data_IF_629785696993
#
_entry.id   IF_629785696993
#
_cell.length_a   1.000
_cell.length_b   1.000
_cell.length_c   1.000
_cell.angle_alpha   90.00
_cell.angle_beta   90.00
_cell.angle_gamma   90.00
#
_symmetry.space_group_name_H-M   'P 1'
#
loop_
_entity.id
_entity.type
_entity.pdbx_description
1 polymer ?
#
# COMPACT_ATOMS: atom_id res chain seq x y z
N UNK A 1 -13.98 -12.31 25.37
CA UNK A 1 -14.09 -12.04 24.40
C UNK A 1 -12.49 -12.69 23.93
N UNK A 2 -13.08 -13.80 23.73
CA UNK A 2 -11.90 -14.59 23.00
C UNK A 2 -11.50 -13.98 21.80
N UNK A 3 -10.25 -14.16 21.51
CA UNK A 3 -9.56 -13.71 20.74
C UNK A 3 -8.94 -15.20 19.58
N UNK A 4 -9.88 -15.31 18.91
CA UNK A 4 -9.46 -16.30 17.79
C UNK A 4 -8.37 -16.51 17.20
N UNK A 5 -7.52 -17.18 17.01
CA UNK A 5 -5.84 -17.02 16.42
C UNK A 5 -6.32 -17.56 14.96
N UNK A 6 -7.23 -17.74 14.59
CA UNK A 6 -7.10 -18.29 12.51
C UNK A 6 -8.45 -16.89 12.09
N UNK A 7 -9.18 -16.71 13.08
CA UNK A 7 -10.12 -14.72 12.54
C UNK A 7 -8.49 -14.23 12.54
N UNK A 8 -8.03 -13.99 13.63
CA UNK A 8 -6.28 -12.91 13.65
C UNK A 8 -5.52 -13.04 12.63
N UNK A 9 -4.67 -14.04 12.25
CA UNK A 9 -4.53 -14.64 10.95
C UNK A 9 -4.72 -13.88 9.48
N UNK A 10 -6.25 -14.56 9.73
CA UNK A 10 -6.71 -14.14 8.09
C UNK A 10 -6.98 -12.79 8.31
N UNK A 11 -7.13 -12.00 9.60
CA UNK A 11 -6.99 -10.33 9.47
C UNK A 11 -5.84 -9.66 8.65
N UNK A 12 -4.85 -10.36 9.42
CA UNK A 12 -3.36 -9.59 9.11
C UNK A 12 -2.93 -9.83 7.93
N UNK A 13 -3.17 -11.32 7.27
CA UNK A 13 -2.70 -11.68 5.99
C UNK A 13 -3.14 -10.75 5.53
N UNK A 14 -5.13 -10.35 5.08
CA UNK A 14 -5.97 -9.26 4.64
C UNK A 14 -5.41 -8.10 4.76
N UNK A 15 -4.63 -7.29 5.72
CA UNK A 15 -3.99 -6.46 5.98
C UNK A 15 -3.00 -6.20 5.35
N UNK A 16 -2.46 -7.15 5.42
CA UNK A 16 -1.12 -7.35 4.40
C UNK A 16 -1.14 -7.10 2.79
N UNK A 17 -2.20 -7.92 2.60
CA UNK A 17 -2.40 -7.81 0.95
C UNK A 17 -3.46 -6.57 0.92
N UNK A 18 -3.76 -6.05 1.22
CA UNK A 18 -4.25 -4.42 1.25
C UNK A 18 -3.08 -3.45 0.82
N UNK A 19 -2.02 -3.72 1.90
CA UNK A 19 -1.08 -2.70 2.09
C UNK A 19 -0.30 -3.09 0.68
N UNK A 20 -0.07 -4.18 -0.21
CA UNK A 20 0.07 -4.45 -0.90
C UNK A 20 -0.10 -3.65 -2.37
N UNK A 21 -1.60 -3.54 -2.06
CA UNK A 21 -1.82 -2.70 -3.61
C UNK A 21 -1.85 -1.37 -3.42
N UNK A 22 -1.35 -0.55 -2.48
CA UNK A 22 -0.62 0.50 -2.71
C UNK A 22 1.03 0.89 -3.97
N UNK A 23 1.70 0.24 -3.49
CA UNK A 23 2.49 -0.32 -4.29
C UNK A 23 2.58 -1.09 -5.88
N UNK A 24 1.12 -1.98 -5.91
CA UNK A 24 1.10 -2.03 -6.81
C UNK A 24 -0.07 -0.87 -8.02
N UNK A 25 -0.21 -0.04 -7.21
CA UNK A 25 -0.15 1.52 -8.13
C UNK A 25 0.30 2.11 -8.25
N UNK A 26 1.48 2.01 -7.54
CA UNK A 26 2.53 3.05 -8.48
C UNK A 26 3.51 2.66 -9.25
N UNK A 27 3.43 1.06 -9.82
CA UNK A 27 3.48 0.36 -11.13
C UNK A 27 2.76 0.69 -11.54
N UNK A 28 1.35 0.35 -11.33
CA UNK A 28 0.45 0.55 -12.48
C UNK A 28 0.19 1.88 -13.20
N UNK A 29 0.24 2.92 -12.47
CA UNK A 29 0.04 4.53 -12.71
C UNK A 29 1.38 4.82 -13.10
N UNK A 30 2.41 4.08 -12.67
CA UNK A 30 4.30 4.48 -13.56
C UNK A 30 4.02 3.91 -14.66
N UNK A 31 3.48 2.88 -15.29
CA UNK A 31 3.47 2.34 -16.36
C UNK A 31 2.83 3.43 -17.16
N UNK A 32 1.46 4.01 -16.87
CA UNK A 32 0.62 4.79 -17.52
C UNK A 32 1.09 6.06 -17.67
N UNK A 33 2.30 6.79 -17.44
CA UNK A 33 2.94 7.89 -17.76
C UNK A 33 4.20 7.83 -18.12
N UNK A 34 4.32 8.97 -19.01
CA UNK A 34 5.73 9.29 -19.35
C UNK A 34 6.93 9.11 -19.36
N UNK A 35 7.54 8.59 -19.98
CA UNK A 35 9.09 7.35 -18.78
C UNK A 35 9.66 8.65 -17.94
N UNK A 36 9.69 10.04 -18.74
CA UNK A 36 10.50 10.89 -17.83
C UNK A 36 9.57 10.73 -16.33
N UNK A 37 8.30 10.91 -15.84
CA UNK A 37 7.66 11.09 -15.04
C UNK A 37 7.85 9.79 -13.51
N UNK A 38 7.87 8.51 -14.61
CA UNK A 38 8.01 7.19 -14.21
C UNK A 38 8.38 7.25 -12.41
N UNK A 39 9.84 7.57 -12.48
CA UNK A 39 10.10 7.88 -10.94
C UNK A 39 9.62 9.35 -10.04
N UNK A 40 8.92 9.98 -10.61
CA UNK A 40 8.27 10.70 -10.09
C UNK A 40 6.64 10.33 -8.65
N UNK A 41 6.21 9.44 -10.11
CA UNK A 41 4.72 8.89 -9.73
C UNK A 41 5.29 7.65 -8.72
N UNK A 42 6.39 6.88 -9.23
CA UNK A 42 6.93 6.15 -7.68
C UNK A 42 7.29 6.61 -6.45
N UNK A 43 7.96 7.35 -6.66
CA UNK A 43 8.28 7.98 -5.22
C UNK A 43 7.01 8.78 -4.60
N UNK A 44 6.14 9.43 -5.22
CA UNK A 44 4.97 10.53 -4.43
C UNK A 44 4.13 8.95 -4.10
N UNK A 45 3.49 7.96 -4.44
CA UNK A 45 3.01 6.32 -4.06
C UNK A 45 4.09 6.30 -3.11
N UNK A 46 4.66 6.11 -3.02
CA UNK A 46 5.82 5.81 -1.75
C UNK A 46 5.56 6.61 -0.98
N UNK A 47 6.14 7.56 -0.81
CA UNK A 47 5.53 9.07 -0.02
C UNK A 47 4.61 8.94 0.49
N UNK A 48 3.27 9.21 0.11
CA UNK A 48 2.04 8.94 0.36
C UNK A 48 1.42 7.89 1.41
N UNK A 49 2.53 6.53 1.34
CA UNK A 49 2.46 5.58 1.95
C UNK A 49 2.78 5.92 3.23
N UNK A 50 3.80 6.48 3.97
CA UNK A 50 4.63 6.87 5.01
C UNK A 50 3.28 8.10 5.37
N UNK A 51 3.05 9.14 4.84
CA UNK A 51 2.01 10.26 5.30
C UNK A 51 0.65 9.64 5.72
N UNK A 52 0.08 8.37 5.21
CA UNK A 52 -1.00 8.03 5.04
C UNK A 52 -0.99 6.91 6.24
N UNK A 53 -0.31 6.56 6.75
CA UNK A 53 0.12 5.85 7.70
C UNK A 53 0.32 6.58 9.36
N UNK A 54 0.75 7.95 8.82
CA UNK A 54 1.16 8.89 10.23
C UNK A 54 -0.13 9.78 10.44
N UNK A 55 -1.17 9.81 9.40
CA UNK A 55 -2.67 10.48 9.41
C UNK A 55 -3.18 9.59 10.19
N UNK A 56 -2.94 8.12 9.76
CA UNK A 56 -4.55 7.36 9.96
C UNK A 56 -4.21 6.36 11.53
N UNK A 57 -2.91 6.63 12.30
CA UNK A 57 -3.10 6.45 13.66
C UNK A 57 -2.87 7.81 14.62
#
# INVERSE_FOLDING_TARGET
>A
MNIDSGDTAFVLISAALVALMTPGLAFFYGGLVRRKNVLSIMMQSFISMGVVTIIWV
#
